data_IF_909982547362
#
_entry.id   IF_909982547362
#
_cell.length_a   1.000
_cell.length_b   1.000
_cell.length_c   1.000
_cell.angle_alpha   90.00
_cell.angle_beta   90.00
_cell.angle_gamma   90.00
#
_symmetry.space_group_name_H-M   'P 1'
#
loop_
_entity.id
_entity.type
_entity.pdbx_description
1 polymer ?
#
# COMPACT_ATOMS: atom_id res chain seq x y z
N UNK A 1 -10.67 -17.33 32.09
CA UNK A 1 -11.65 -17.40 30.47
C UNK A 1 -10.27 -16.34 29.86
N UNK A 2 -9.57 -16.61 29.12
CA UNK A 2 -8.25 -16.16 28.86
C UNK A 2 -8.78 -15.22 27.19
N UNK A 3 -8.77 -13.98 27.68
CA UNK A 3 -8.94 -13.11 26.80
C UNK A 3 -7.20 -12.71 26.06
N UNK A 4 -7.37 -13.57 25.30
CA UNK A 4 -6.55 -13.28 23.99
C UNK A 4 -6.31 -11.92 23.91
N UNK A 5 -4.99 -11.50 23.86
CA UNK A 5 -4.94 -9.98 23.72
C UNK A 5 -4.08 -9.85 21.97
N UNK A 6 -5.90 -9.94 21.32
CA UNK A 6 -5.86 -9.54 20.31
C UNK A 6 -5.15 -7.96 20.05
N UNK A 7 -4.10 -7.71 20.10
CA UNK A 7 -3.21 -6.54 19.57
C UNK A 7 -4.49 -5.57 18.81
N UNK A 8 -4.73 -4.44 19.19
CA UNK A 8 -5.85 -3.77 18.80
C UNK A 8 -5.22 -3.62 17.14
N UNK A 9 -6.26 -4.32 16.40
CA UNK A 9 -6.34 -3.85 14.92
C UNK A 9 -6.29 -3.10 14.63
N UNK A 10 -5.23 -2.49 13.57
CA UNK A 10 -5.40 -1.14 12.93
C UNK A 10 -6.17 -1.55 12.04
N UNK A 11 -7.40 -1.17 11.83
CA UNK A 11 -8.21 -1.24 10.95
C UNK A 11 -8.64 -0.11 10.26
N UNK A 12 -8.35 0.86 10.93
CA UNK A 12 -7.45 2.01 9.87
C UNK A 12 -7.05 2.10 8.65
N UNK A 13 -5.69 1.13 9.25
CA UNK A 13 -4.72 1.22 8.15
C UNK A 13 -5.04 -0.08 7.26
N UNK A 14 -5.46 -0.75 7.92
CA UNK A 14 -6.31 -1.97 6.64
C UNK A 14 -7.52 -1.77 5.74
N UNK A 15 -8.45 -0.88 6.40
CA UNK A 15 -9.42 -0.43 5.84
C UNK A 15 -8.82 0.54 4.19
N UNK A 16 -7.55 1.22 4.67
CA UNK A 16 -6.86 2.32 3.85
C UNK A 16 -6.40 1.61 2.87
N UNK A 17 -5.29 0.10 2.96
CA UNK A 17 -5.38 -1.03 2.33
C UNK A 17 -6.28 -1.24 1.32
N UNK A 18 -7.16 -1.86 2.02
CA UNK A 18 -8.19 -2.29 1.20
C UNK A 18 -8.48 -1.24 0.31
N UNK A 19 -9.01 -0.12 0.39
CA UNK A 19 -9.17 0.85 -0.64
C UNK A 19 -8.63 1.27 -1.59
N UNK A 20 -7.01 1.00 -1.36
CA UNK A 20 -6.20 1.40 -2.17
C UNK A 20 -6.22 -0.14 -3.63
N UNK A 21 -6.37 -0.96 -3.02
CA UNK A 21 -5.97 -2.31 -4.03
C UNK A 21 -7.07 -1.59 -4.62
N UNK A 22 -8.24 -2.04 -3.92
CA UNK A 22 -9.61 -1.70 -5.17
C UNK A 22 -9.84 -0.72 -6.11
N UNK A 23 -9.35 0.53 -5.72
CA UNK A 23 -9.02 1.82 -6.43
C UNK A 23 -8.01 1.29 -7.90
N UNK A 24 -6.97 0.66 -7.47
CA UNK A 24 -6.24 0.13 -8.41
C UNK A 24 -6.70 -1.33 -9.26
N UNK A 25 -8.04 -1.57 -9.11
CA UNK A 25 -8.71 -2.75 -9.96
C UNK A 25 -8.16 -4.13 -9.65
N UNK A 26 -7.10 -4.14 -8.86
CA UNK A 26 -7.06 -5.51 -7.84
C UNK A 26 -7.26 -6.32 -6.88
N UNK A 27 -7.30 -7.99 -7.27
CA UNK A 27 -7.97 -8.50 -6.02
C UNK A 27 -7.11 -9.19 -5.27
N UNK A 28 -7.35 -9.39 -4.15
CA UNK A 28 -6.12 -9.78 -3.08
C UNK A 28 -5.31 -10.93 -3.62
N UNK A 29 -5.29 -11.38 -4.16
CA UNK A 29 -5.12 -12.57 -5.07
C UNK A 29 -3.95 -12.31 -5.84
N UNK A 30 -4.48 -11.02 -7.09
CA UNK A 30 -3.50 -10.41 -8.33
C UNK A 30 -2.76 -9.37 -7.76
N UNK A 31 -2.96 -8.54 -6.11
CA UNK A 31 -2.00 -8.00 -5.32
C UNK A 31 -1.10 -8.83 -5.13
N UNK A 32 -1.26 -9.99 -4.56
CA UNK A 32 -0.77 -11.33 -3.67
C UNK A 32 0.43 -11.75 -4.91
N UNK A 33 0.12 -11.83 -6.17
CA UNK A 33 0.92 -12.39 -7.03
C UNK A 33 1.80 -11.64 -7.15
N UNK A 34 1.51 -10.25 -7.32
CA UNK A 34 2.70 -8.59 -8.10
C UNK A 34 3.71 -8.75 -7.10
N UNK A 35 3.41 -8.77 -5.74
CA UNK A 35 3.86 -9.02 -4.41
C UNK A 35 5.14 -10.21 -4.04
N UNK A 36 4.67 -11.30 -4.52
CA UNK A 36 5.04 -12.35 -4.49
C UNK A 36 4.61 -12.96 -2.65
N UNK A 37 4.03 -12.64 -2.77
CA UNK A 37 3.35 -12.77 -1.47
C UNK A 37 2.00 -13.94 -1.31
N UNK A 38 1.32 -14.68 0.13
CA UNK A 38 0.18 -14.97 0.13
C UNK A 38 -1.37 -14.32 -0.19
N UNK A 39 -2.04 -14.69 -0.29
CA UNK A 39 -3.72 -13.74 -0.45
C UNK A 39 -3.95 -13.70 0.85
N UNK A 40 -3.29 -14.77 1.77
CA UNK A 40 -3.87 -14.60 3.10
C UNK A 40 -2.91 -13.38 3.79
N UNK A 41 -1.85 -13.16 3.23
CA UNK A 41 -0.41 -11.66 3.75
C UNK A 41 -1.66 -10.65 3.48
N UNK A 42 -2.30 -10.42 2.22
CA UNK A 42 -2.81 -9.29 1.70
C UNK A 42 -4.51 -9.07 2.88
N UNK A 43 -4.75 -10.52 2.98
CA UNK A 43 -6.28 -10.37 3.80
C UNK A 43 -5.73 -9.86 5.30
N UNK A 44 -4.43 -10.39 5.58
CA UNK A 44 -4.32 -9.66 7.43
C UNK A 44 -4.12 -8.25 7.18
N UNK A 45 -3.16 -7.94 6.05
CA UNK A 45 -3.09 -6.51 6.15
C UNK A 45 -4.28 -5.49 6.05
N UNK A 46 -5.19 -5.96 5.42
CA UNK A 46 -6.94 -4.95 5.21
C UNK A 46 -7.42 -5.69 6.65
N UNK A 47 -7.16 -6.88 7.57
CA UNK A 47 -8.06 -6.59 8.38
C UNK A 47 -7.05 -5.89 9.72
N UNK A 48 -6.31 -5.11 9.40
CA UNK A 48 -5.28 -4.60 10.49
C UNK A 48 -4.77 -5.17 11.25
N UNK A 49 -4.47 -7.15 11.28
CA UNK A 49 -3.89 -8.15 12.06
C UNK A 49 -2.28 -7.87 11.99
N UNK A 50 -1.57 -7.66 10.77
CA UNK A 50 -0.10 -7.46 10.19
C UNK A 50 -0.12 -6.29 9.01
N UNK A 51 1.11 -5.96 9.10
CA UNK A 51 1.49 -5.17 8.02
C UNK A 51 2.68 -5.73 6.66
N UNK A 52 2.53 -5.09 5.77
CA UNK A 52 3.40 -5.13 4.82
C UNK A 52 4.78 -4.98 5.32
N UNK A 53 6.26 -5.36 5.08
CA UNK A 53 7.00 -5.36 4.90
C UNK A 53 7.69 -3.73 3.89
N UNK A 54 8.57 -3.26 4.38
CA UNK A 54 8.98 -2.03 3.33
C UNK A 54 8.97 -2.31 2.07
N UNK A 55 9.89 -3.14 1.68
CA UNK A 55 9.74 -3.54 0.13
C UNK A 55 8.70 -3.63 -0.58
N UNK A 56 7.69 -4.65 0.21
CA UNK A 56 6.46 -5.17 -0.26
C UNK A 56 5.64 -3.59 -0.20
N UNK A 57 5.25 -2.48 0.97
CA UNK A 57 4.58 -1.36 1.32
C UNK A 57 4.80 -0.38 -0.29
N UNK A 58 6.56 -0.20 -0.85
CA UNK A 58 6.90 0.29 -1.49
C UNK A 58 6.59 -0.04 -3.34
N UNK A 59 6.71 -1.34 -3.05
CA UNK A 59 5.82 -1.90 -4.50
C UNK A 59 4.39 -1.41 -4.72
N UNK A 60 3.39 -1.62 -3.46
CA UNK A 60 2.04 -1.01 -3.38
C UNK A 60 1.98 0.30 -3.79
N UNK A 61 2.72 1.41 -3.18
CA UNK A 61 2.99 2.66 -3.42
C UNK A 61 3.29 2.85 -5.28
N UNK A 62 4.20 2.13 -5.90
CA UNK A 62 4.95 2.31 -6.82
C UNK A 62 3.68 1.67 -7.80
N UNK A 63 2.46 1.05 -7.65
CA UNK A 63 1.64 0.12 -8.46
C UNK A 63 0.27 1.31 -8.43
N UNK A 64 -0.17 2.03 -7.17
CA UNK A 64 -0.78 3.10 -7.00
C UNK A 64 -0.55 4.19 -7.81
N UNK A 65 0.66 4.71 -7.47
CA UNK A 65 1.02 5.94 -8.49
C UNK A 65 0.98 5.55 -10.20
N UNK A 66 0.92 4.45 -10.79
CA UNK A 66 1.23 3.98 -11.95
C UNK A 66 -0.51 3.86 -12.47
N UNK A 67 -0.92 3.85 -11.51
CA UNK A 67 -3.02 3.26 -11.81
C UNK A 67 -2.96 5.15 -11.24
N UNK A 68 -2.95 5.92 -10.96
CA UNK A 68 -3.23 7.39 -10.78
C UNK A 68 -4.28 7.37 -9.63
N UNK A 69 -3.90 6.28 -8.59
CA UNK A 69 -5.02 6.18 -7.43
C UNK A 69 -5.41 6.75 -6.07
N UNK A 70 -3.93 7.84 -6.03
CA UNK A 70 -3.52 8.96 -5.47
C UNK A 70 -4.16 10.42 -5.79
N UNK A 71 -4.83 11.03 -5.23
CA UNK A 71 -5.28 12.57 -5.85
C UNK A 71 -3.91 13.11 -6.09
N UNK A 72 -4.30 13.62 -7.22
CA UNK A 72 -3.65 14.50 -7.87
C UNK A 72 -2.58 15.53 -7.03
N UNK A 73 -1.27 15.70 -7.58
CA UNK A 73 -0.74 16.49 -6.10
C UNK A 73 -0.58 16.55 -4.95
N UNK A 74 -1.20 15.24 -4.44
CA UNK A 74 -1.27 14.70 -3.68
C UNK A 74 -0.26 13.37 -2.99
N UNK A 75 0.08 13.04 -3.74
CA UNK A 75 0.97 11.49 -3.65
C UNK A 75 1.41 11.27 -2.75
N UNK A 76 2.54 12.38 -3.17
CA UNK A 76 3.84 12.49 -2.05
C UNK A 76 3.09 12.49 -0.64
N UNK A 77 2.07 13.22 -0.02
CA UNK A 77 1.58 13.11 1.36
C UNK A 77 1.47 11.87 1.77
N UNK A 78 -0.25 11.30 0.77
CA UNK A 78 -0.84 10.38 0.87
C UNK A 78 0.11 8.80 0.91
N UNK A 79 1.52 8.80 0.24
CA UNK A 79 2.32 7.66 0.48
C UNK A 79 3.02 7.68 2.02
N UNK A 80 3.71 8.99 2.07
CA UNK A 80 3.98 9.60 3.30
C UNK A 80 3.18 8.89 4.81
N UNK A 81 1.94 8.99 4.52
CA UNK A 81 0.78 8.61 5.01
C UNK A 81 0.78 7.50 5.57
N UNK A 82 0.71 6.26 4.60
CA UNK A 82 0.43 5.16 4.25
C UNK A 82 1.90 4.68 5.01
N UNK A 83 3.63 5.01 4.76
CA UNK A 83 4.51 4.48 5.39
C UNK A 83 4.44 4.88 7.12
N UNK A 84 4.01 5.62 7.03
CA UNK A 84 3.56 6.19 8.85
C UNK A 84 2.57 5.18 9.16
N UNK A 85 1.58 4.80 9.17
CA UNK A 85 0.45 4.00 9.42
C UNK A 85 1.14 2.91 9.17
N UNK A 86 1.65 1.90 8.39
CA UNK A 86 2.47 0.71 8.46
C UNK A 86 3.31 0.85 9.84
N UNK A 87 3.83 1.99 10.42
CA UNK A 87 4.44 1.26 11.48
C UNK A 87 5.96 0.84 11.49
N UNK A 88 6.37 0.98 10.25
CA UNK A 88 7.43 0.80 9.65
C UNK A 88 8.76 1.30 10.52
N UNK A 89 9.76 0.56 11.12
CA UNK A 89 10.94 0.86 11.91
C UNK A 89 11.84 1.66 10.58
N UNK A 90 11.98 1.31 9.49
CA UNK A 90 12.80 2.08 8.39
C UNK A 90 12.03 3.36 7.95
N UNK A 91 12.84 4.03 7.48
CA UNK A 91 12.66 5.76 6.84
C UNK A 91 12.13 5.38 5.66
N UNK A 92 11.01 6.35 5.30
CA UNK A 92 10.91 6.24 3.82
C UNK A 92 12.35 6.95 3.10
N UNK A 93 12.19 5.89 1.69
CA UNK A 93 13.35 6.28 1.09
C UNK A 93 12.96 7.61 0.05
N UNK A 94 13.48 9.01 0.79
CA UNK A 94 12.78 10.24 0.16
C UNK A 94 13.53 10.13 -1.72
N UNK A 95 14.59 9.69 -1.40
CA UNK A 95 14.95 9.84 -3.20
C UNK A 95 14.41 9.04 -3.89
N UNK A 96 13.91 7.52 -3.54
CA UNK A 96 13.04 6.41 -4.73
C UNK A 96 11.74 7.31 -4.48
N UNK A 97 10.82 8.09 -3.60
CA UNK A 97 9.90 8.54 -3.60
C UNK A 97 9.47 9.98 -4.27
N UNK A 98 10.82 11.06 -4.26
CA UNK A 98 10.74 11.53 -5.67
C UNK A 98 11.11 11.15 -7.23
N UNK A 99 11.57 10.48 -6.91
CA UNK A 99 12.04 9.35 -7.98
C UNK A 99 11.16 9.02 -8.58
N UNK A 100 10.06 8.01 -7.69
CA UNK A 100 9.07 7.68 -8.66
C UNK A 100 7.70 8.87 -8.88
N UNK A 101 7.74 9.73 -8.13
CA UNK A 101 6.29 10.52 -8.86
C UNK A 101 7.05 11.83 -9.86
N UNK A 102 8.75 12.15 -10.01
CA UNK A 102 9.22 12.81 -11.16
C UNK A 102 9.10 11.89 -12.67
N UNK A 103 9.07 10.40 -12.16
CA UNK A 103 8.83 9.55 -13.52
C UNK A 103 7.31 9.93 -14.07
N UNK A 104 7.41 10.22 -15.49
CA UNK A 104 6.45 10.66 -16.35
C UNK A 104 5.06 9.39 -16.37
N UNK A 105 4.16 9.18 -15.90
CA UNK A 105 3.20 8.66 -15.69
C UNK A 105 2.96 8.06 -17.74
N UNK A 106 3.24 6.61 -17.59
CA UNK A 106 3.07 6.35 -19.09
C UNK A 106 1.87 6.66 -19.99
N UNK A 107 2.19 7.67 -20.87
CA UNK A 107 0.79 8.10 -21.62
C UNK A 107 -0.08 7.36 -22.02
N UNK A 108 -1.26 7.95 -21.27
CA UNK A 108 -2.39 6.88 -22.05
C UNK A 108 -2.47 6.18 -23.24
N UNK A 109 -2.09 4.73 -23.38
CA UNK A 109 -2.47 4.73 -24.74
C UNK A 109 -3.60 5.13 -25.48
N UNK A 110 -3.23 5.88 -26.85
CA UNK A 110 -4.16 6.31 -27.41
C UNK A 110 -5.57 5.01 -27.96
N UNK A 111 -6.76 4.94 -27.70
CA UNK A 111 -7.70 4.02 -27.75
C UNK A 111 -7.95 4.14 -29.36
#
# INVERSE_FOLDING_TARGET
>A
MKRSSYGERDYAFGQAMLTLRTTIGLTQAGLADLLGVSRRAVGEWEAGSSYPKAHHLQHVMSLAVQQQAFAAGREEEEIRAFWKAAHLKVLLDESWLSALLNQPSPPPAPV
#
